data_IF_538738754104
#
_entry.id   IF_538738754104
#
_cell.length_a   1.000
_cell.length_b   1.000
_cell.length_c   1.000
_cell.angle_alpha   90.00
_cell.angle_beta   90.00
_cell.angle_gamma   90.00
#
_symmetry.space_group_name_H-M   'P 1'
#
loop_
_entity.id
_entity.type
_entity.pdbx_description
1 polymer ?
#
# COMPACT_ATOMS: atom_id res chain seq x y z
N UNK A 1 -1.30 -22.51 -22.59
CA UNK A 1 -1.10 -22.94 -21.40
C UNK A 1 -2.91 -22.82 -20.82
N UNK A 2 -3.12 -24.36 -20.02
CA UNK A 2 -3.92 -23.83 -19.16
C UNK A 2 -4.40 -23.37 -18.34
N UNK A 3 -5.80 -22.01 -18.43
CA UNK A 3 -6.09 -21.41 -17.74
C UNK A 3 -5.75 -21.65 -16.33
N UNK A 4 -5.73 -23.05 -15.53
CA UNK A 4 -5.63 -23.19 -14.20
C UNK A 4 -4.06 -23.07 -13.83
N UNK A 5 -2.96 -22.76 -14.66
CA UNK A 5 -1.57 -22.69 -14.20
C UNK A 5 -0.97 -21.36 -14.68
N UNK A 6 -1.67 -20.39 -14.20
CA UNK A 6 -1.26 -19.18 -14.14
C UNK A 6 -0.71 -18.80 -12.58
N UNK A 7 0.39 -18.23 -12.19
CA UNK A 7 0.43 -17.95 -11.19
C UNK A 7 -1.03 -17.18 -9.95
N UNK A 8 -1.32 -16.24 -10.87
CA UNK A 8 -2.88 -15.62 -9.80
C UNK A 8 -3.92 -16.48 -9.68
N UNK A 9 -3.95 -17.71 -10.57
CA UNK A 9 -5.27 -18.72 -10.48
C UNK A 9 -4.70 -19.97 -9.09
N UNK A 10 -3.30 -19.78 -8.43
CA UNK A 10 -3.02 -20.66 -7.67
C UNK A 10 -2.57 -19.95 -6.00
N UNK A 11 -2.59 -20.47 -5.51
CA UNK A 11 -1.98 -19.81 -3.92
C UNK A 11 -0.43 -19.05 -3.97
N UNK A 12 -0.11 -18.24 -3.53
CA UNK A 12 1.26 -17.68 -3.25
C UNK A 12 2.93 -19.21 -3.31
N UNK A 13 3.32 -19.68 -3.95
CA UNK A 13 4.53 -19.67 -3.68
C UNK A 13 5.59 -19.85 -1.88
N UNK A 14 6.03 -20.55 -0.91
CA UNK A 14 6.38 -20.81 0.01
C UNK A 14 7.26 -19.04 0.07
N UNK A 15 8.27 -19.01 -1.23
CA UNK A 15 9.03 -18.50 -0.98
C UNK A 15 8.57 -16.83 -1.25
N UNK A 16 8.15 -16.37 -1.97
CA UNK A 16 7.40 -15.41 -2.35
C UNK A 16 6.29 -14.93 -0.84
N UNK A 17 6.17 -15.64 -0.62
CA UNK A 17 5.18 -15.59 0.88
C UNK A 17 5.89 -15.34 2.09
N UNK A 18 7.17 -16.06 1.97
CA UNK A 18 8.28 -15.77 3.36
C UNK A 18 8.47 -13.97 3.22
N UNK A 19 9.09 -13.61 1.88
CA UNK A 19 9.08 -12.54 1.86
C UNK A 19 8.30 -11.45 1.84
N UNK A 20 7.23 -11.64 1.59
CA UNK A 20 6.07 -11.20 1.87
C UNK A 20 5.99 -10.84 3.49
N UNK A 21 5.96 -12.15 4.05
CA UNK A 21 5.85 -11.82 5.67
C UNK A 21 6.95 -11.32 6.32
N UNK A 22 8.54 -10.85 5.63
CA UNK A 22 9.51 -10.79 6.12
C UNK A 22 9.14 -8.91 6.12
N UNK A 23 8.98 -8.49 4.87
CA UNK A 23 8.50 -7.13 4.96
C UNK A 23 7.37 -6.84 5.37
N UNK A 24 6.66 -7.69 5.68
CA UNK A 24 5.04 -6.87 6.74
C UNK A 24 5.53 -7.63 8.05
N UNK A 25 6.83 -7.87 8.34
CA UNK A 25 7.21 -8.17 9.89
C UNK A 25 8.18 -6.97 10.27
N UNK A 26 8.84 -6.80 9.44
CA UNK A 26 9.86 -5.52 9.28
C UNK A 26 9.50 -3.96 9.86
N UNK A 27 10.06 -4.03 11.37
CA UNK A 27 10.07 -2.54 11.85
C UNK A 27 9.94 -1.61 11.04
N UNK A 28 8.63 -0.84 10.60
CA UNK A 28 8.78 -0.02 9.91
C UNK A 28 7.87 1.81 10.19
N UNK A 29 7.28 1.78 11.70
CA UNK A 29 6.88 2.91 11.71
C UNK A 29 7.25 4.23 10.92
N UNK A 30 6.30 5.13 10.55
CA UNK A 30 6.61 6.11 10.00
C UNK A 30 7.65 7.33 10.90
N UNK A 31 8.90 7.27 9.87
CA UNK A 31 9.60 8.26 10.07
C UNK A 31 11.23 7.46 10.50
N UNK A 32 10.84 5.95 10.77
CA UNK A 32 11.69 4.91 10.79
C UNK A 32 11.46 3.77 10.42
N UNK A 33 11.49 4.01 8.73
CA UNK A 33 11.49 2.92 7.59
C UNK A 33 13.08 1.50 7.40
N UNK A 34 13.88 2.18 7.94
CA UNK A 34 15.36 1.70 7.46
C UNK A 34 14.98 0.01 7.81
N UNK A 35 14.71 -0.37 8.55
CA UNK A 35 14.57 -1.93 8.96
C UNK A 35 13.71 -2.73 7.80
N UNK A 36 12.65 -2.29 6.96
CA UNK A 36 12.37 -2.81 5.97
C UNK A 36 13.36 -2.45 4.35
N UNK A 37 13.18 -1.29 4.44
CA UNK A 37 13.69 -0.22 3.24
C UNK A 37 15.16 -1.13 2.89
N UNK A 38 15.93 -0.70 4.28
CA UNK A 38 17.28 -1.19 3.99
C UNK A 38 17.69 -2.39 4.28
N UNK A 39 17.15 -3.08 5.24
CA UNK A 39 17.43 -4.86 6.12
C UNK A 39 16.61 -5.58 5.35
N UNK A 40 15.63 -5.35 4.52
CA UNK A 40 14.57 -6.51 3.89
C UNK A 40 14.60 -5.88 2.25
N UNK A 41 13.92 -4.82 1.61
CA UNK A 41 13.53 -4.50 0.40
C UNK A 41 15.05 -4.42 -0.22
N UNK A 42 15.92 -3.39 -0.17
CA UNK A 42 17.03 -3.50 -0.93
C UNK A 42 17.67 -4.65 -1.33
N UNK A 43 18.30 -5.59 -0.27
CA UNK A 43 19.03 -6.54 -0.18
C UNK A 43 18.06 -7.10 -1.20
N UNK A 44 17.01 -7.72 -1.31
CA UNK A 44 16.10 -8.37 -2.09
C UNK A 44 15.99 -8.00 -3.50
N UNK A 45 15.73 -6.59 -3.73
CA UNK A 45 16.08 -6.04 -4.99
C UNK A 45 17.43 -5.88 -5.72
N UNK A 46 18.04 -5.94 -5.37
CA UNK A 46 19.47 -5.82 -5.56
C UNK A 46 20.05 -7.29 -5.80
N UNK A 47 19.58 -8.35 -5.20
CA UNK A 47 19.84 -10.24 -5.53
C UNK A 47 18.90 -10.18 -6.75
N UNK A 48 18.49 -9.70 -7.53
CA UNK A 48 17.15 -10.03 -8.66
C UNK A 48 17.62 -8.84 -9.49
N UNK A 49 18.23 -8.15 -9.45
CA UNK A 49 18.28 -6.83 -10.46
C UNK A 49 19.31 -7.29 -11.46
N UNK A 50 19.71 -6.85 -12.53
CA UNK A 50 19.99 -6.48 -13.69
C UNK A 50 21.38 -6.22 -13.19
N UNK A 51 22.45 -6.62 -14.08
CA UNK A 51 24.09 -5.61 -13.35
C UNK A 51 23.96 -4.13 -13.65
N UNK A 52 23.00 -3.87 -14.64
CA UNK A 52 23.50 -2.11 -14.29
C UNK A 52 22.26 -1.21 -14.13
N UNK A 53 21.08 -2.06 -13.32
CA UNK A 53 20.12 -1.55 -12.05
C UNK A 53 20.87 -0.76 -11.16
N UNK A 54 20.71 0.33 -10.31
CA UNK A 54 20.77 1.09 -9.23
C UNK A 54 19.92 1.45 -8.04
N UNK A 55 20.29 1.15 -7.10
CA UNK A 55 19.05 2.28 -6.02
C UNK A 55 20.05 3.14 -5.73
N UNK A 56 18.93 4.44 -5.96
CA UNK A 56 19.28 5.69 -5.53
C UNK A 56 18.31 5.83 -3.64
N UNK A 57 19.17 6.41 -3.01
CA UNK A 57 18.78 6.86 -1.78
C UNK A 57 18.92 8.41 -1.56
N UNK A 58 18.09 8.70 -0.58
CA UNK A 58 17.36 9.76 -0.38
C UNK A 58 17.98 10.55 1.19
N UNK A 59 18.38 11.76 1.12
CA UNK A 59 18.98 12.27 2.33
C UNK A 59 18.04 12.45 3.44
N UNK A 60 16.34 12.62 2.81
CA UNK A 60 15.46 12.98 3.80
C UNK A 60 14.26 12.22 4.76
N UNK A 61 15.56 10.97 3.77
CA UNK A 61 14.35 9.60 4.41
C UNK A 61 12.88 9.31 3.37
N UNK A 62 13.02 9.62 2.31
CA UNK A 62 11.99 9.39 1.46
C UNK A 62 11.83 8.43 0.90
N UNK A 63 12.74 7.44 1.11
CA UNK A 63 12.85 6.12 0.57
C UNK A 63 13.47 5.51 -0.01
N UNK A 64 13.57 4.40 -1.11
CA UNK A 64 14.40 4.18 -1.94
C UNK A 64 13.93 3.79 -3.41
N UNK A 65 14.85 4.31 -4.18
CA UNK A 65 14.87 3.65 -5.75
C UNK A 65 15.09 2.78 -6.46
N UNK A 66 15.13 1.98 -6.54
CA UNK A 66 15.59 0.76 -7.63
C UNK A 66 15.10 1.52 -9.42
N UNK A 67 16.47 1.76 -9.80
CA UNK A 67 16.08 2.53 -11.28
C UNK A 67 17.26 1.16 -12.46
N UNK A 68 16.48 1.16 -13.08
CA UNK A 68 16.91 0.21 -14.49
C UNK A 68 17.48 1.02 -15.38
N UNK A 69 17.58 2.23 -15.32
CA UNK A 69 18.15 3.04 -16.71
C UNK A 69 19.45 4.22 -15.73
N UNK A 70 20.32 4.09 -14.74
CA UNK A 70 20.47 5.16 -14.37
C UNK A 70 21.56 6.24 -14.90
N UNK A 71 20.89 7.48 -15.22
CA UNK A 71 21.35 8.52 -16.22
C UNK A 71 20.77 8.69 -17.26
N UNK A 72 19.63 7.90 -17.85
CA UNK A 72 18.97 8.06 -18.87
C UNK A 72 17.83 8.77 -19.26
N UNK A 73 18.26 10.18 -18.76
CA UNK A 73 16.82 10.69 -19.02
C UNK A 73 16.34 10.89 -20.22
N UNK A 74 16.84 10.47 -21.66
CA UNK A 74 16.28 10.50 -22.71
C UNK A 74 14.94 9.38 -23.00
N UNK A 75 15.29 8.46 -21.85
CA UNK A 75 14.37 7.63 -21.83
C UNK A 75 12.86 7.47 -21.29
N UNK A 76 11.48 7.08 -21.64
CA UNK A 76 10.31 7.27 -21.46
C UNK A 76 10.55 7.05 -20.09
N UNK A 77 10.41 7.42 -18.67
CA UNK A 77 10.29 6.71 -17.03
C UNK A 77 8.81 6.84 -16.99
N UNK A 78 8.82 5.70 -16.29
CA UNK A 78 7.99 4.96 -15.40
C UNK A 78 7.92 4.54 -14.09
N UNK A 79 7.19 5.25 -13.19
CA UNK A 79 7.44 5.18 -11.82
C UNK A 79 6.08 4.18 -11.49
N UNK A 80 6.79 2.99 -10.63
CA UNK A 80 5.68 2.42 -9.18
C UNK A 80 6.29 2.50 -8.26
N UNK A 81 5.11 2.92 -7.42
CA UNK A 81 5.46 3.43 -6.15
C UNK A 81 4.32 2.70 -5.01
N UNK A 82 4.86 2.36 -3.88
CA UNK A 82 4.45 1.46 -2.54
C UNK A 82 5.13 2.78 -1.77
N UNK A 83 4.74 2.31 -0.19
CA UNK A 83 5.03 2.86 0.97
C UNK A 83 5.95 1.65 1.33
N UNK A 84 6.25 1.95 2.30
CA UNK A 84 7.04 1.29 3.68
C UNK A 84 7.12 1.38 5.26
N UNK A 85 6.15 2.85 5.20
CA UNK A 85 5.90 3.45 5.89
C UNK A 85 4.32 2.69 6.76
N UNK A 86 4.56 2.55 8.27
CA UNK A 86 3.17 1.77 9.09
C UNK A 86 2.65 2.85 9.81
N UNK A 87 1.30 2.73 10.06
CA UNK A 87 0.79 3.43 11.21
C UNK A 87 1.46 3.18 12.14
N UNK A 88 1.57 3.95 13.45
CA UNK A 88 2.30 4.03 14.73
C UNK A 88 1.40 4.54 15.73
N UNK A 89 1.51 3.99 17.18
CA UNK A 89 1.10 4.70 18.16
C UNK A 89 2.72 4.96 18.43
N UNK A 90 2.70 6.05 19.19
CA UNK A 90 3.54 6.71 19.82
C UNK A 90 3.70 7.24 21.43
N UNK A 91 4.91 7.18 22.30
CA UNK A 91 4.75 7.77 24.06
C UNK A 91 4.68 8.65 23.52
N UNK A 92 3.34 9.18 24.21
CA UNK A 92 3.25 10.71 24.82
C UNK A 92 3.84 11.06 25.73
N UNK A 93 3.23 10.49 26.98
CA UNK A 93 4.09 10.46 28.33
C UNK A 93 4.22 9.34 29.34
N UNK A 94 5.14 9.62 30.27
CA UNK A 94 4.79 8.31 31.35
C UNK A 94 4.59 8.94 32.58
N UNK A 95 3.17 8.53 32.85
CA UNK A 95 2.17 8.60 34.75
C UNK A 95 3.07 8.16 35.48
N UNK A 96 3.18 8.89 36.60
CA UNK A 96 3.40 8.49 38.11
C UNK A 96 2.98 6.82 38.68
N UNK A 97 2.17 6.60 37.80
CA UNK A 97 1.85 4.93 38.21
C UNK A 97 1.79 4.06 36.72
N UNK A 98 3.26 4.57 35.93
CA UNK A 98 4.17 3.35 34.59
C UNK A 98 3.06 3.20 33.88
N UNK A 99 2.28 4.16 33.80
CA UNK A 99 1.44 3.91 32.31
C UNK A 99 1.88 5.08 31.53
N UNK A 100 2.40 4.21 30.28
CA UNK A 100 2.62 5.17 28.99
C UNK A 100 1.83 5.44 28.29
N UNK A 101 1.36 6.60 28.08
CA UNK A 101 0.36 7.56 27.59
C UNK A 101 0.80 7.59 26.06
N UNK A 102 -0.07 7.07 24.94
CA UNK A 102 0.10 7.07 23.64
C UNK A 102 -0.79 8.20 22.70
N UNK A 103 0.10 7.91 21.34
CA UNK A 103 -1.03 8.46 20.55
C UNK A 103 -1.16 7.53 19.26
N UNK A 104 -2.27 7.16 18.76
CA UNK A 104 -2.47 6.29 17.84
C UNK A 104 -3.12 7.17 17.12
N UNK A 105 -2.40 7.28 15.84
CA UNK A 105 -2.62 7.94 14.56
C UNK A 105 -3.11 7.03 13.96
N UNK A 106 -4.16 7.04 12.96
CA UNK A 106 -4.90 6.44 12.03
C UNK A 106 -5.75 5.09 12.83
N UNK A 107 -5.12 4.66 13.51
CA UNK A 107 -5.80 3.55 14.11
C UNK A 107 -7.61 2.99 14.83
N UNK A 108 -8.35 2.86 14.95
CA UNK A 108 -9.72 2.89 15.34
C UNK A 108 -9.17 2.20 17.13
N UNK A 109 -9.51 3.33 17.74
CA UNK A 109 -8.82 2.86 19.51
C UNK A 109 -9.71 1.60 20.39
N UNK A 110 -10.47 1.22 19.65
CA UNK A 110 -11.22 0.34 19.91
C UNK A 110 -10.54 -1.57 19.70
N UNK A 111 -10.31 -1.22 18.68
CA UNK A 111 -9.92 -2.65 17.57
C UNK A 111 -8.20 -2.73 18.57
N UNK A 112 -7.27 -1.93 19.45
CA UNK A 112 -6.12 -1.68 19.93
C UNK A 112 -5.86 -2.48 21.10
N UNK A 113 -6.87 -2.26 22.08
CA UNK A 113 -7.17 -2.70 23.50
C UNK A 113 -7.18 -4.23 23.59
N UNK A 114 -5.92 -4.92 24.36
CA UNK A 114 -5.47 -5.91 24.69
C UNK A 114 -4.54 -6.66 23.45
N UNK A 115 -4.39 -5.73 23.03
CA UNK A 115 -3.33 -6.64 22.23
C UNK A 115 -1.51 -6.12 22.31
N UNK A 116 -1.17 -7.01 21.98
CA UNK A 116 0.48 -7.21 22.23
C UNK A 116 1.16 -5.78 21.52
N UNK A 117 2.38 -5.72 21.95
CA UNK A 117 3.08 -4.28 20.55
C UNK A 117 4.27 -4.62 21.26
N UNK A 118 5.21 -3.84 20.23
CA UNK A 118 6.89 -3.67 20.46
C UNK A 118 6.82 -2.22 20.83
N UNK A 119 7.64 -1.51 21.65
CA UNK A 119 8.16 -0.46 21.88
C UNK A 119 9.69 -0.19 21.46
N UNK A 120 9.99 0.64 20.79
CA UNK A 120 11.47 0.83 19.87
C UNK A 120 11.84 2.38 21.40
N UNK A 121 13.12 1.90 21.54
CA UNK A 121 13.62 2.91 22.48
C UNK A 121 15.40 3.17 22.12
N UNK A 122 15.37 4.26 21.41
CA UNK A 122 17.15 4.31 21.08
C UNK A 122 17.80 4.02 22.40
N UNK A 123 18.56 3.89 22.03
CA UNK A 123 20.21 3.27 23.37
C UNK A 123 20.27 4.34 23.92
N UNK A 124 20.57 4.71 25.10
CA UNK A 124 21.33 5.95 25.53
C UNK A 124 22.90 6.28 25.41
N UNK A 125 23.05 4.76 25.05
CA UNK A 125 24.38 4.35 25.06
C UNK A 125 25.31 5.22 23.38
N UNK A 126 24.66 4.34 22.94
CA UNK A 126 24.44 3.55 21.57
C UNK A 126 23.60 4.34 20.82
N UNK A 127 24.31 5.81 20.33
CA UNK A 127 22.87 6.53 19.80
C UNK A 127 23.10 5.78 18.01
N UNK A 128 21.65 5.92 17.30
CA UNK A 128 21.63 5.37 16.43
C UNK A 128 21.05 3.83 16.52
N UNK A 129 21.63 3.19 18.10
CA UNK A 129 20.84 1.76 17.99
C UNK A 129 19.43 1.99 18.70
N UNK A 130 18.75 0.95 18.61
CA UNK A 130 17.34 0.74 19.50
C UNK A 130 17.68 -0.69 20.29
N UNK A 131 16.50 0.19 21.08
CA UNK A 131 16.49 -1.87 22.04
C UNK A 131 14.70 -1.97 21.89
N UNK A 132 14.27 -3.13 21.72
CA UNK A 132 12.95 -3.66 21.73
C UNK A 132 12.72 -4.20 23.24
N UNK A 133 11.42 -3.25 23.39
CA UNK A 133 10.44 -4.14 24.75
C UNK A 133 9.40 -4.48 24.32
N UNK A 134 9.06 -5.51 24.98
CA UNK A 134 7.81 -6.50 24.25
C UNK A 134 7.25 -7.07 26.01
N UNK A 135 6.32 -7.38 25.62
CA UNK A 135 5.16 -7.62 26.79
C UNK A 135 4.09 -6.53 27.26
N UNK A 136 4.19 -5.54 26.62
CA UNK A 136 3.32 -4.38 26.80
C UNK A 136 1.88 -4.99 25.80
N UNK A 137 0.50 -4.42 26.45
CA UNK A 137 -0.72 -4.15 26.32
C UNK A 137 -1.19 -3.10 25.86
N UNK A 138 -2.10 -2.89 24.61
CA UNK A 138 -2.47 -1.49 25.09
C UNK A 138 -3.48 -1.78 25.28
N UNK A 139 -4.01 -0.43 26.75
CA UNK A 139 -4.90 -0.27 27.45
C UNK A 139 -5.98 0.82 27.36
N UNK A 140 -7.00 0.90 28.20
CA UNK A 140 -7.55 2.03 27.75
C UNK A 140 -8.23 2.49 29.56
N UNK A 141 -9.23 1.49 30.28
CA UNK A 141 -9.84 1.68 31.01
C UNK A 141 -9.36 0.99 32.48
N UNK A 142 -8.60 0.65 32.72
CA UNK A 142 -8.08 -0.19 33.64
C UNK A 142 -8.43 -1.57 34.09
N UNK A 143 -9.76 -1.10 34.92
CA UNK A 143 -10.89 -1.50 35.48
C UNK A 143 -12.04 -1.71 35.08
N UNK A 144 -12.20 -1.74 33.36
CA UNK A 144 -13.56 -1.90 32.82
C UNK A 144 -14.93 -2.24 33.00
N UNK A 145 -15.13 -3.09 33.93
CA UNK A 145 -16.24 -3.62 34.83
C UNK A 145 -16.75 -2.13 35.67
N UNK A 146 -16.06 -1.08 36.13
CA UNK A 146 -16.55 -0.01 36.68
C UNK A 146 -16.30 1.26 35.51
N UNK A 147 -16.20 1.12 34.41
CA UNK A 147 -16.57 2.38 33.49
C UNK A 147 -17.99 2.52 32.81
N UNK A 148 -17.99 3.80 32.39
CA UNK A 148 -19.12 4.05 32.13
C UNK A 148 -20.50 3.05 31.59
N UNK A 149 -21.45 2.73 31.59
CA UNK A 149 -22.22 1.58 30.55
C UNK A 149 -22.47 1.81 29.47
N UNK A 150 -22.48 2.65 28.81
CA UNK A 150 -22.31 3.12 27.71
C UNK A 150 -20.78 3.04 26.86
N UNK A 151 -20.06 2.58 27.15
CA UNK A 151 -18.32 2.22 27.22
C UNK A 151 -18.91 0.66 27.19
N UNK A 152 -19.21 0.29 28.37
CA UNK A 152 -18.96 -1.09 28.60
C UNK A 152 -20.17 -1.96 27.83
N UNK A 153 -20.63 -1.31 27.58
CA UNK A 153 -22.20 -2.36 26.43
C UNK A 153 -21.99 -1.82 24.55
N UNK A 154 -20.42 -1.01 24.40
CA UNK A 154 -20.67 -1.23 23.25
C UNK A 154 -21.18 0.53 22.85
N UNK A 155 -22.45 1.24 23.57
CA UNK A 155 -23.01 2.49 22.89
C UNK A 155 -21.98 3.55 22.78
N UNK A 156 -20.81 3.73 23.13
CA UNK A 156 -19.62 4.75 23.27
C UNK A 156 -18.55 3.89 23.14
N UNK A 157 -18.31 4.47 22.16
CA UNK A 157 -16.21 4.69 21.79
C UNK A 157 -15.46 4.77 23.02
N UNK A 158 -14.20 4.08 22.69
CA UNK A 158 -13.47 4.33 23.55
C UNK A 158 -12.22 5.51 22.76
N UNK A 159 -11.98 6.93 23.07
CA UNK A 159 -10.64 8.02 22.85
C UNK A 159 -9.53 7.69 22.35
N UNK A 160 -9.00 8.35 21.38
CA UNK A 160 -7.40 7.65 21.10
C UNK A 160 -6.89 8.29 21.99
N UNK A 161 -6.82 9.37 22.88
CA UNK A 161 -6.63 10.20 23.94
C UNK A 161 -6.66 9.26 25.56
N UNK A 162 -7.40 7.94 25.35
CA UNK A 162 -7.62 7.18 26.67
C UNK A 162 -6.62 5.85 26.54
N UNK A 163 -5.97 5.81 25.75
CA UNK A 163 -5.35 4.87 25.02
C UNK A 163 -3.83 4.81 26.04
N UNK A 164 -3.46 3.90 26.92
CA UNK A 164 -1.89 3.71 27.44
C UNK A 164 -1.46 2.31 26.89
N UNK A 165 0.20 2.36 26.73
CA UNK A 165 0.74 1.04 27.12
C UNK A 165 0.69 0.41 28.48
N UNK A 166 0.51 -0.50 29.00
CA UNK A 166 0.96 -1.21 30.26
C UNK A 166 1.75 -2.65 30.19
N UNK A 167 2.74 -1.96 30.42
CA UNK A 167 4.23 -2.78 31.08
C UNK A 167 3.97 -4.08 31.95
N UNK A 168 3.10 -4.12 32.98
CA UNK A 168 2.70 -4.38 34.06
C UNK A 168 4.16 -4.44 35.35
N UNK A 169 4.39 -3.10 35.58
CA UNK A 169 5.53 -2.67 36.35
C UNK A 169 4.93 -2.27 37.66
N UNK A 170 5.73 -3.64 38.74
CA UNK A 170 5.42 -2.78 40.25
C UNK A 170 6.23 -2.55 41.38
N UNK A 171 5.96 -2.30 42.12
CA UNK A 171 6.44 -1.68 43.41
C UNK A 171 6.32 -0.05 43.38
N UNK A 172 7.07 0.54 43.81
CA UNK A 172 7.22 1.90 43.84
C UNK A 172 8.09 2.60 42.86
N UNK A 173 8.11 3.71 42.86
CA UNK A 173 8.32 4.85 41.33
C UNK A 173 8.20 4.16 40.40
N UNK A 174 7.13 3.79 39.48
CA UNK A 174 6.74 3.32 38.84
C UNK A 174 7.63 4.35 37.50
N UNK A 175 7.27 4.94 37.11
CA UNK A 175 7.66 6.31 36.69
C UNK A 175 9.21 5.94 35.87
N UNK A 176 10.22 5.77 36.98
CA UNK A 176 11.32 5.55 37.27
C UNK A 176 11.60 4.49 36.46
N UNK A 177 11.06 3.52 36.77
CA UNK A 177 11.18 2.29 36.78
C UNK A 177 10.97 2.19 34.66
N UNK A 178 9.64 2.77 34.38
CA UNK A 178 9.90 2.78 32.74
C UNK A 178 10.91 3.73 32.09
N UNK A 179 10.80 4.79 32.38
CA UNK A 179 12.40 5.78 32.17
C UNK A 179 13.98 4.80 32.36
N UNK A 180 13.95 4.21 33.53
CA UNK A 180 15.26 3.26 32.99
C UNK A 180 15.04 2.00 32.35
N UNK A 181 13.93 1.78 31.62
CA UNK A 181 14.30 0.86 29.93
C UNK A 181 14.85 1.47 29.20
N UNK A 182 14.33 3.22 29.67
CA UNK A 182 14.95 3.84 27.93
C UNK A 182 13.89 4.87 27.35
N UNK A 183 12.27 4.28 27.98
CA UNK A 183 11.48 4.50 27.00
C UNK A 183 11.04 6.23 27.31
N UNK A 184 11.07 6.89 26.62
CA UNK A 184 10.91 8.49 25.98
C UNK A 184 9.69 9.06 25.59
N UNK A 185 9.08 10.03 25.49
CA UNK A 185 8.15 10.66 24.58
C UNK A 185 8.79 10.81 23.22
N UNK A 186 8.01 10.54 21.88
CA UNK A 186 8.61 10.40 20.90
C UNK A 186 8.71 8.47 20.47
N UNK A 187 9.35 8.29 20.95
CA UNK A 187 9.06 6.09 21.03
C UNK A 187 7.97 5.71 20.11
N UNK A 188 8.60 4.63 19.27
CA UNK A 188 7.62 4.83 18.57
C UNK A 188 7.18 3.07 18.76
N UNK A 189 5.85 2.82 18.64
CA UNK A 189 5.36 1.65 19.07
C UNK A 189 4.73 0.70 17.90
N UNK A 190 4.88 0.16 18.01
CA UNK A 190 3.65 -1.34 16.46
C UNK A 190 2.97 -1.97 17.24
N UNK A 191 2.07 -2.81 16.49
CA UNK A 191 1.82 -4.26 16.53
C UNK A 191 2.72 -4.82 16.20
N UNK A 192 2.67 -6.18 17.19
CA UNK A 192 3.75 -7.26 17.44
C UNK A 192 2.10 -8.29 16.98
N UNK A 193 1.80 -8.38 15.93
CA UNK A 193 1.05 -9.21 14.87
C UNK A 193 1.66 -9.48 13.35
N UNK A 194 2.71 -10.52 13.44
CA UNK A 194 3.14 -11.02 12.27
C UNK A 194 2.18 -11.81 11.38
N UNK A 195 2.09 -11.70 9.99
CA UNK A 195 0.93 -11.90 8.72
C UNK A 195 1.21 -13.59 8.79
N UNK A 196 -0.24 -14.39 8.49
CA UNK A 196 -0.39 -16.01 9.08
C UNK A 196 -1.06 -16.53 7.53
N UNK A 197 -0.88 -17.34 7.29
CA UNK A 197 -1.67 -17.86 6.21
C UNK A 197 -3.61 -17.81 7.00
N UNK A 198 -4.40 -17.89 6.30
CA UNK A 198 -5.50 -18.33 6.70
C UNK A 198 -6.27 -19.95 6.45
N UNK A 199 -7.68 -19.83 6.95
CA UNK A 199 -7.53 -21.83 6.49
C UNK A 199 -7.70 -21.73 5.17
N UNK A 200 -8.03 -21.16 3.92
CA UNK A 200 -7.41 -21.44 2.46
C UNK A 200 -6.42 -20.70 2.55
N UNK A 201 -5.56 -21.65 1.45
CA UNK A 201 -4.22 -21.51 1.08
C UNK A 201 -3.98 -20.05 0.80
N UNK A 202 -4.72 -19.48 0.17
CA UNK A 202 -4.60 -18.33 -0.66
C UNK A 202 -4.93 -17.11 0.02
N UNK A 203 -5.36 -17.22 1.32
CA UNK A 203 -5.81 -16.38 1.69
C UNK A 203 -4.89 -15.91 3.24
N UNK A 204 -4.88 -14.75 3.51
CA UNK A 204 -3.44 -14.49 4.33
C UNK A 204 -4.33 -13.27 5.66
N UNK A 205 -3.82 -13.15 7.18
CA UNK A 205 -4.41 -12.39 8.15
C UNK A 205 -3.16 -11.90 8.50
N UNK A 206 -3.13 -10.54 9.13
CA UNK A 206 -2.08 -10.37 10.40
C UNK A 206 -2.34 -8.58 10.12
N UNK A 207 -1.22 -7.61 10.57
CA UNK A 207 -0.94 -6.12 10.50
C UNK A 207 -0.23 -5.52 9.37
N UNK A 208 -0.37 -4.50 9.02
CA UNK A 208 0.40 -3.63 8.43
C UNK A 208 0.21 -4.45 7.08
N UNK A 209 -1.15 -4.92 6.03
CA UNK A 209 -1.15 -5.38 4.74
C UNK A 209 -1.17 -3.87 4.16
N UNK A 210 -1.49 -2.87 4.87
CA UNK A 210 -1.35 -1.56 4.36
C UNK A 210 0.09 -1.10 4.68
N UNK A 211 1.35 -0.93 3.81
CA UNK A 211 0.94 -0.77 3.14
C UNK A 211 2.39 -1.88 2.03
N UNK A 212 2.74 -3.08 3.36
CA UNK A 212 3.72 -3.57 3.36
C UNK A 212 3.40 -4.66 1.66
N UNK A 213 2.10 -5.02 1.18
CA UNK A 213 1.31 -5.38 0.17
C UNK A 213 2.07 -5.05 -1.23
N UNK A 214 1.92 -3.27 -0.99
CA UNK A 214 2.69 -2.41 -2.17
C UNK A 214 3.42 -2.39 -2.49
N UNK A 215 4.40 -2.41 -0.95
CA UNK A 215 5.60 -2.46 -1.26
C UNK A 215 6.54 -4.10 -1.77
N UNK A 216 5.90 -4.90 -1.31
CA UNK A 216 6.13 -6.76 -1.58
C UNK A 216 5.66 -6.52 -3.54
N UNK A 217 4.57 -5.83 -3.79
CA UNK A 217 4.01 -5.83 -5.43
C UNK A 217 4.68 -5.25 -5.95
N UNK A 218 5.57 -4.29 -5.69
CA UNK A 218 6.71 -3.60 -6.64
C UNK A 218 7.97 -4.10 -6.56
N UNK A 219 8.65 -4.24 -5.82
CA UNK A 219 9.91 -5.41 -5.61
C UNK A 219 9.55 -6.72 -6.48
N UNK A 220 8.18 -7.21 -6.48
CA UNK A 220 8.13 -8.48 -7.17
C UNK A 220 8.04 -8.02 -8.30
N UNK A 221 7.40 -6.92 -8.71
CA UNK A 221 7.64 -6.34 -10.32
C UNK A 221 8.62 -6.14 -11.15
N UNK A 222 9.82 -5.90 -10.19
CA UNK A 222 11.12 -5.92 -10.77
C UNK A 222 11.81 -7.01 -10.79
N UNK A 223 11.53 -7.82 -9.46
CA UNK A 223 12.24 -9.37 -10.20
C UNK A 223 11.65 -9.68 -11.15
N UNK A 224 10.41 -9.70 -11.64
CA UNK A 224 9.69 -10.64 -12.59
C UNK A 224 10.26 -9.06 -14.07
N UNK A 225 10.63 -8.23 -14.26
CA UNK A 225 10.97 -7.63 -15.12
C UNK A 225 12.78 -8.11 -15.20
N UNK A 226 13.13 -8.10 -14.09
CA UNK A 226 14.88 -8.85 -14.29
C UNK A 226 14.77 -10.01 -14.73
N UNK A 227 13.93 -11.06 -14.85
CA UNK A 227 13.58 -12.31 -15.41
C UNK A 227 13.42 -12.38 -16.63
N UNK A 228 13.04 -11.53 -17.23
CA UNK A 228 12.40 -11.08 -19.05
C UNK A 228 13.29 -10.68 -19.30
N UNK A 229 14.51 -10.11 -18.97
CA UNK A 229 15.59 -9.65 -19.75
C UNK A 229 15.59 -7.75 -19.48
N UNK A 230 14.78 -7.11 -18.65
CA UNK A 230 15.02 -5.70 -18.31
C UNK A 230 13.95 -4.68 -19.94
N UNK A 231 13.84 -3.47 -19.54
CA UNK A 231 13.28 -2.99 -20.89
C UNK A 231 14.35 -2.46 -21.53
N UNK A 232 13.72 -1.32 -22.83
CA UNK A 232 14.70 -1.20 -23.38
C UNK A 232 14.88 0.32 -23.84
N UNK A 233 13.22 0.80 -23.98
CA UNK A 233 12.65 2.18 -24.41
C UNK A 233 12.48 2.87 -23.19
N UNK A 234 11.64 1.97 -22.01
CA UNK A 234 11.25 2.55 -20.51
C UNK A 234 12.42 2.23 -19.87
N UNK A 235 12.56 3.58 -18.82
CA UNK A 235 12.83 3.70 -17.40
C UNK A 235 12.48 3.39 -16.63
N UNK A 236 12.77 2.23 -15.80
CA UNK A 236 11.64 2.11 -14.31
C UNK A 236 11.83 2.36 -12.95
N UNK A 237 11.54 3.13 -12.45
CA UNK A 237 11.77 3.67 -11.19
C UNK A 237 10.65 2.99 -10.43
N UNK A 238 11.10 1.95 -10.16
CA UNK A 238 10.62 0.78 -8.58
C UNK A 238 11.06 1.72 -7.16
N UNK A 239 9.81 2.29 -6.31
CA UNK A 239 10.27 3.07 -5.67
C UNK A 239 9.23 2.79 -4.61
N UNK A 240 9.97 2.87 -3.24
CA UNK A 240 9.64 2.54 -2.11
C UNK A 240 9.12 3.67 -1.10
N UNK A 241 8.30 4.43 -0.96
CA UNK A 241 8.39 5.80 -0.15
C UNK A 241 8.06 5.35 1.59
N UNK A 242 8.43 6.31 2.16
CA UNK A 242 8.38 6.78 3.51
C UNK A 242 7.17 8.02 3.45
N UNK A 243 6.64 7.80 4.62
CA UNK A 243 5.76 9.09 4.83
C UNK A 243 3.97 9.13 4.21
N UNK A 244 3.56 8.31 3.60
CA UNK A 244 2.64 7.95 2.57
C UNK A 244 1.68 8.57 3.91
N UNK A 245 1.72 7.60 4.77
CA UNK A 245 0.60 7.44 6.30
C UNK A 245 0.09 9.16 6.69
N UNK A 246 1.12 10.15 6.34
CA UNK A 246 0.58 11.30 7.05
C UNK A 246 1.07 12.46 6.26
N UNK A 247 0.89 11.80 4.78
CA UNK A 247 0.50 13.03 3.31
C UNK A 247 1.39 12.86 2.06
N UNK A 248 2.19 11.65 2.26
CA UNK A 248 2.34 11.35 0.93
C UNK A 248 3.84 12.13 0.73
N UNK A 249 4.56 12.04 1.75
CA UNK A 249 5.85 13.24 1.05
C UNK A 249 6.82 12.62 0.56
N UNK A 250 7.39 11.58 0.78
CA UNK A 250 8.65 10.44 0.35
C UNK A 250 8.15 10.33 -1.37
N UNK A 251 6.72 9.95 -1.81
CA UNK A 251 6.41 9.90 -2.87
C UNK A 251 6.57 11.02 -3.65
N UNK A 252 6.29 12.22 -3.36
CA UNK A 252 6.51 13.75 -3.45
C UNK A 252 7.91 13.92 -4.15
N UNK A 253 8.53 13.83 -3.36
CA UNK A 253 9.78 13.70 -3.16
C UNK A 253 10.59 13.50 -4.43
N UNK A 254 9.92 11.90 -4.47
CA UNK A 254 10.41 11.61 -5.71
C UNK A 254 10.07 11.38 -6.67
N UNK A 255 8.93 12.16 -7.50
CA UNK A 255 8.18 12.27 -8.26
C UNK A 255 8.74 14.16 -8.85
N UNK A 256 8.69 14.68 -7.66
CA UNK A 256 9.63 16.02 -8.08
C UNK A 256 11.09 15.67 -8.33
N UNK A 257 12.13 14.63 -8.49
CA UNK A 257 13.56 14.66 -8.44
C UNK A 257 13.40 14.31 -9.49
N UNK A 258 12.96 12.89 -9.37
CA UNK A 258 12.94 12.02 -10.91
C UNK A 258 12.15 12.28 -12.31
N UNK A 259 10.74 13.26 -12.40
CA UNK A 259 9.81 14.03 -13.12
C UNK A 259 9.56 12.47 -14.08
N UNK A 260 8.48 11.31 -13.49
CA UNK A 260 7.92 10.17 -14.37
C UNK A 260 7.43 11.05 -15.55
N UNK A 261 7.41 10.38 -16.86
CA UNK A 261 6.21 10.61 -17.70
C UNK A 261 4.71 9.75 -17.64
N UNK A 262 5.09 8.50 -16.07
CA UNK A 262 3.86 7.94 -15.54
C UNK A 262 4.57 7.52 -14.48
N UNK A 263 3.30 7.23 -13.44
CA UNK A 263 3.32 7.03 -12.09
C UNK A 263 2.02 6.47 -11.95
N UNK A 264 2.48 5.10 -11.48
CA UNK A 264 1.47 4.31 -10.94
C UNK A 264 1.48 3.50 -9.36
N UNK A 265 0.71 4.26 -8.80
CA UNK A 265 1.24 4.10 -7.12
C UNK A 265 0.32 2.39 -6.86
N UNK A 266 0.64 1.76 -6.19
CA UNK A 266 0.30 0.47 -5.75
C UNK A 266 -0.03 0.58 -4.27
N UNK A 267 -1.10 0.16 -3.46
CA UNK A 267 -1.83 0.19 -2.33
C UNK A 267 -3.02 -0.56 -2.16
N UNK A 268 -3.20 -0.56 -1.29
CA UNK A 268 -4.67 -1.58 -0.90
C UNK A 268 -5.57 -0.66 -1.25
N UNK A 269 -6.80 -1.28 -0.81
CA UNK A 269 -8.32 -0.72 -1.36
C UNK A 269 -9.20 -1.97 -0.17
N UNK A 270 -10.60 -1.06 0.15
CA UNK A 270 -11.09 -2.24 0.49
C UNK A 270 -12.09 -3.05 0.50
N UNK A 271 -12.68 -4.24 1.02
CA UNK A 271 -13.21 -5.35 0.41
C UNK A 271 -14.49 -4.56 1.26
N UNK A 272 -15.24 -3.97 0.11
CA UNK A 272 -16.64 -3.43 0.27
C UNK A 272 -17.82 -4.62 0.40
N UNK A 273 -17.47 -5.44 0.48
CA UNK A 273 -18.65 -6.35 0.06
C UNK A 273 -19.10 -7.65 1.26
N UNK A 274 -17.69 -6.96 2.42
CA UNK A 274 -17.63 -7.54 3.52
C UNK A 274 -17.66 -6.18 4.77
N UNK A 275 -18.64 -5.03 4.01
CA UNK A 275 -18.46 -4.26 4.69
C UNK A 275 -19.78 -4.36 5.42
N UNK A 276 -20.69 -4.05 6.73
CA UNK A 276 -21.62 -4.29 7.02
C UNK A 276 -22.46 -2.59 6.82
N UNK A 277 -23.57 -2.84 6.54
CA UNK A 277 -24.17 -1.79 5.98
C UNK A 277 -23.58 -0.34 5.14
N UNK A 278 -22.24 -0.85 4.06
CA UNK A 278 -21.74 0.44 3.15
C UNK A 278 -22.94 -0.57 1.94
N UNK A 279 -23.48 0.95 1.82
CA UNK A 279 -24.97 0.82 0.66
C UNK A 279 -24.22 0.13 -0.72
N UNK A 280 -24.59 -0.61 -1.57
CA UNK A 280 -24.52 -1.13 -3.12
C UNK A 280 -24.15 0.11 -4.05
N UNK A 281 -24.90 1.30 -3.63
CA UNK A 281 -24.52 2.33 -4.32
C UNK A 281 -23.89 3.34 -4.07
N UNK A 282 -22.92 3.14 -3.21
CA UNK A 282 -22.18 4.27 -2.74
C UNK A 282 -20.98 4.00 -3.29
N UNK A 283 -20.35 2.68 -3.38
CA UNK A 283 -19.14 2.38 -3.79
C UNK A 283 -18.90 1.43 -4.97
N UNK A 284 -17.86 1.05 -5.34
CA UNK A 284 -18.09 -0.21 -6.23
C UNK A 284 -18.03 -1.93 -5.45
N UNK A 285 -18.46 -2.30 -6.19
CA UNK A 285 -18.73 -3.97 -5.18
C UNK A 285 -17.19 -4.66 -5.54
N UNK A 286 -16.17 -3.96 -4.43
CA UNK A 286 -14.61 -4.51 -5.18
C UNK A 286 -15.15 -5.73 -3.82
N UNK A 287 -14.44 -6.96 -3.97
CA UNK A 287 -14.14 -7.83 -3.44
C UNK A 287 -12.86 -8.69 -3.64
N UNK A 288 -12.13 -9.38 -2.65
CA UNK A 288 -11.26 -9.82 -1.83
C UNK A 288 -11.34 -11.42 -2.82
N UNK A 289 -10.05 -11.49 -3.48
CA UNK A 289 -10.03 -12.77 -4.44
C UNK A 289 -10.86 -12.51 -5.79
N UNK A 290 -11.06 -11.73 -6.25
CA UNK A 290 -11.25 -11.47 -7.28
C UNK A 290 -10.17 -10.84 -8.13
N UNK A 291 -9.46 -10.42 -8.24
CA UNK A 291 -8.47 -9.61 -8.55
C UNK A 291 -7.69 -8.00 -8.14
N UNK A 292 -6.60 -7.92 -8.65
CA UNK A 292 -6.37 -6.41 -8.38
C UNK A 292 -7.37 -5.33 -8.47
N UNK A 293 -7.46 -4.47 -7.80
CA UNK A 293 -8.05 -3.70 -8.50
C UNK A 293 -7.34 -2.09 -9.02
N UNK A 294 -7.98 -1.50 -10.15
CA UNK A 294 -7.51 -0.47 -10.31
C UNK A 294 -8.45 1.05 -10.51
N UNK A 295 -8.32 2.11 -10.04
CA UNK A 295 -8.83 3.23 -9.91
C UNK A 295 -8.91 4.41 -11.41
N UNK A 296 -10.60 4.25 -11.64
CA UNK A 296 -10.99 5.09 -12.78
C UNK A 296 -11.64 5.98 -11.96
N UNK A 297 -11.79 6.87 -13.18
CA UNK A 297 -12.12 8.32 -13.11
C UNK A 297 -11.42 9.84 -13.45
N UNK A 298 -12.18 10.71 -13.04
CA UNK A 298 -11.62 12.02 -13.26
C UNK A 298 -10.04 11.89 -12.64
N UNK A 299 -9.39 11.18 -11.74
CA UNK A 299 -8.37 11.71 -11.36
C UNK A 299 -6.95 10.49 -12.28
N UNK A 300 -7.91 9.39 -13.02
CA UNK A 300 -6.65 8.16 -13.20
C UNK A 300 -6.42 9.13 -14.59
N UNK A 301 -5.42 8.39 -15.40
CA UNK A 301 -5.41 8.94 -16.73
C UNK A 301 -5.87 7.52 -17.59
N UNK A 302 -6.66 7.77 -18.09
CA UNK A 302 -7.36 7.54 -19.33
C UNK A 302 -6.62 5.90 -20.25
N UNK A 303 -5.49 7.20 -20.54
CA UNK A 303 -4.72 6.21 -21.57
C UNK A 303 -3.40 5.20 -20.93
N UNK A 304 -3.13 5.51 -19.25
CA UNK A 304 -2.46 4.40 -18.90
C UNK A 304 -3.51 3.24 -18.33
N UNK A 305 -4.23 3.69 -18.10
CA UNK A 305 -5.66 2.60 -17.65
C UNK A 305 -6.01 1.69 -18.85
N UNK A 306 -6.26 2.17 -19.89
CA UNK A 306 -6.78 1.21 -21.36
C UNK A 306 -5.17 0.30 -21.56
N UNK A 307 -3.89 1.13 -21.12
CA UNK A 307 -3.15 -0.03 -21.23
C UNK A 307 -3.20 -1.42 -20.22
N UNK A 308 -3.22 -0.55 -19.11
CA UNK A 308 -3.50 -1.49 -17.73
C UNK A 308 -4.67 -2.75 -17.94
N UNK A 309 -5.82 -2.49 -18.25
CA UNK A 309 -6.45 -3.48 -18.88
C UNK A 309 -6.64 -4.35 -19.82
N UNK A 310 -6.10 -3.41 -21.20
CA UNK A 310 -5.58 -4.37 -21.88
C UNK A 310 -4.74 -5.79 -21.90
N UNK A 311 -3.77 -4.95 -21.21
CA UNK A 311 -2.88 -6.04 -20.43
C UNK A 311 -3.26 -7.11 -19.79
N UNK A 312 -3.82 -6.84 -18.69
CA UNK A 312 -5.28 -7.63 -17.87
C UNK A 312 -6.04 -8.70 -19.18
N UNK A 313 -6.68 -7.90 -19.79
CA UNK A 313 -7.63 -8.75 -20.52
C UNK A 313 -6.90 -9.69 -21.65
N UNK A 314 -5.67 -9.54 -22.02
CA UNK A 314 -5.04 -10.31 -22.65
C UNK A 314 -4.18 -11.57 -22.25
N UNK A 315 -3.76 -11.45 -21.33
CA UNK A 315 -3.02 -12.45 -20.05
C UNK A 315 -4.35 -13.10 -19.19
N UNK A 316 -5.49 -12.43 -19.29
CA UNK A 316 -6.34 -13.17 -18.78
C UNK A 316 -6.40 -12.97 -16.83
N UNK A 317 -5.46 -11.82 -16.80
CA UNK A 317 -5.61 -11.54 -15.44
C UNK A 317 -7.11 -10.65 -14.74
N UNK A 318 -7.13 -11.39 -13.50
CA UNK A 318 -8.42 -11.04 -12.88
C UNK A 318 -8.40 -9.29 -12.32
N UNK A 319 -9.14 -8.48 -13.04
CA UNK A 319 -9.09 -7.17 -12.54
C UNK A 319 -10.35 -6.54 -12.06
N UNK A 320 -10.74 -5.66 -10.96
CA UNK A 320 -11.83 -4.56 -10.36
C UNK A 320 -11.47 -2.98 -11.01
N UNK A 321 -12.69 -2.94 -10.87
CA UNK A 321 -12.59 -0.91 -11.28
C UNK A 321 -12.84 -0.55 -10.03
N UNK A 322 -12.09 0.58 -9.51
CA UNK A 322 -12.67 1.33 -8.31
C UNK A 322 -12.72 2.80 -8.86
N UNK A 323 -13.45 2.92 -8.62
CA UNK A 323 -13.97 4.62 -8.87
C UNK A 323 -13.64 5.67 -7.69
N UNK A 324 -12.22 6.52 -8.35
CA UNK A 324 -11.99 7.79 -7.89
C UNK A 324 -12.68 9.14 -8.48
N UNK A 325 -12.92 10.00 -7.41
CA UNK A 325 -13.28 11.15 -7.89
C UNK A 325 -12.11 12.09 -8.40
N UNK A 326 -11.56 12.55 -6.75
CA UNK A 326 -10.83 13.37 -6.55
C UNK A 326 -8.95 13.37 -6.27
N UNK A 327 -9.40 12.24 -5.34
CA UNK A 327 -8.05 11.43 -5.03
C UNK A 327 -7.66 10.19 -4.67
N UNK A 328 -7.34 8.89 -4.89
CA UNK A 328 -7.10 7.87 -5.03
C UNK A 328 -6.79 7.29 -3.67
N UNK A 329 -6.36 8.44 -2.40
CA UNK A 329 -5.69 8.21 -1.56
C UNK A 329 -4.57 7.42 -1.12
N UNK A 330 -3.22 7.40 -2.29
CA UNK A 330 -2.34 6.66 -2.32
C UNK A 330 -1.83 7.58 -2.76
N UNK A 331 -0.09 7.00 -2.91
CA UNK A 331 0.65 7.77 -3.16
C UNK A 331 0.81 7.89 -5.08
N UNK A 332 -0.24 7.29 -5.95
CA UNK A 332 -0.68 7.53 -7.22
C UNK A 332 -0.55 8.92 -7.68
N UNK A 333 -1.11 9.83 -6.97
CA UNK A 333 -1.32 11.16 -6.57
C UNK A 333 -0.07 12.20 -6.77
N UNK A 334 0.93 11.55 -6.23
CA UNK A 334 2.15 12.11 -5.90
C UNK A 334 2.87 13.22 -6.87
N UNK A 335 2.66 12.66 -8.13
CA UNK A 335 3.12 13.45 -9.16
C UNK A 335 2.61 14.74 -9.75
N UNK A 336 1.22 14.86 -9.48
CA UNK A 336 0.28 15.43 -9.51
C UNK A 336 0.39 16.78 -8.27
N UNK A 337 0.83 16.28 -7.07
CA UNK A 337 1.07 16.94 -6.15
C UNK A 337 2.26 17.44 -5.92
N UNK A 338 3.47 17.07 -6.80
CA UNK A 338 4.45 17.75 -6.76
C UNK A 338 4.47 18.30 -8.28
N UNK A 339 3.30 18.47 -8.66
CA UNK A 339 3.65 19.82 -9.68
C UNK A 339 4.18 19.12 -11.45
N UNK A 340 4.31 17.81 -11.30
CA UNK A 340 5.44 17.40 -11.99
C UNK A 340 3.79 16.40 -13.09
N UNK A 341 3.90 16.91 -14.28
CA UNK A 341 3.27 16.65 -15.86
C UNK A 341 3.08 15.17 -15.85
N UNK A 342 2.69 14.48 -15.48
CA UNK A 342 2.21 12.46 -15.64
C UNK A 342 1.42 12.26 -15.91
N UNK A 343 0.80 11.06 -16.84
CA UNK A 343 0.11 10.43 -16.37
C UNK A 343 0.02 9.61 -15.37
N UNK A 344 -0.98 9.52 -14.37
CA UNK A 344 -0.98 9.24 -12.70
C UNK A 344 -2.35 8.05 -12.52
N UNK A 345 -2.16 7.15 -12.26
CA UNK A 345 -3.31 5.99 -11.57
C UNK A 345 -2.72 5.56 -10.25
N UNK A 346 -3.44 4.47 -10.22
CA UNK A 346 -3.42 3.42 -9.14
C UNK A 346 -3.92 2.28 -8.82
N UNK A 347 -2.93 1.49 -8.53
CA UNK A 347 -3.62 -0.26 -8.47
C UNK A 347 -3.47 -0.55 -7.07
N UNK A 348 -4.44 -2.01 -6.53
CA UNK A 348 -3.98 -2.35 -5.29
C UNK A 348 -4.99 -3.51 -5.28
N UNK A 349 -5.11 -3.88 -3.81
CA UNK A 349 -5.65 -4.96 -4.01
C UNK A 349 -6.81 -4.93 -2.48
N UNK A 350 -8.41 -5.62 -3.11
CA UNK A 350 -9.11 -5.59 -1.81
C UNK A 350 -8.80 -6.27 -0.12
N UNK A 351 -8.55 -5.42 0.72
CA UNK A 351 -8.79 -6.01 2.07
C UNK A 351 -9.54 -5.93 2.69
N UNK A 352 -9.55 -6.49 3.82
CA UNK A 352 -10.54 -6.59 5.09
C UNK A 352 -10.02 -5.56 6.06
N UNK A 353 -10.67 -5.31 6.83
CA UNK A 353 -10.12 -4.44 8.62
C UNK A 353 -9.04 -3.78 8.37
N UNK A 354 -8.83 -2.58 7.58
CA UNK A 354 -7.78 -1.83 7.08
C UNK A 354 -7.46 -1.21 8.49
N UNK A 355 -6.54 -1.26 8.83
CA UNK A 355 -5.60 0.40 10.27
C UNK A 355 -6.10 -0.79 11.33
N UNK A 356 -6.31 -1.87 11.16
CA UNK A 356 -6.68 -2.58 12.61
C UNK A 356 -5.59 -4.21 12.74
N UNK A 357 -5.34 -4.63 13.61
CA UNK A 357 -4.63 -5.46 13.95
C UNK A 357 -4.58 -6.88 13.63
N UNK A 358 -5.59 -6.64 12.93
CA UNK A 358 -6.45 -8.14 11.92
C UNK A 358 -6.68 -7.77 10.52
N UNK A 359 -6.15 -7.16 9.52
CA UNK A 359 -5.77 -7.33 8.52
C UNK A 359 -6.34 -8.40 8.05
N UNK A 360 -6.88 -8.49 6.49
CA UNK A 360 -6.82 -10.25 5.93
C UNK A 360 -6.96 -9.52 4.29
N UNK A 361 -5.88 -10.58 3.71
CA UNK A 361 -6.01 -10.37 2.30
C UNK A 361 -5.58 -11.71 1.44
N UNK A 362 -5.97 -11.78 0.05
CA UNK A 362 -5.29 -12.72 -0.63
C UNK A 362 -4.76 -12.70 -1.60
N UNK A 363 -3.56 -13.40 -2.06
CA UNK A 363 -2.20 -13.68 -2.27
C UNK A 363 -2.49 -13.64 -3.70
N UNK A 364 -3.21 -14.21 -4.72
CA UNK A 364 -4.07 -14.18 -5.83
C UNK A 364 -4.12 -12.69 -6.09
N UNK A 365 -4.79 -11.96 -5.38
CA UNK A 365 -4.86 -10.27 -6.17
C UNK A 365 -3.33 -9.99 -5.74
N UNK A 366 -3.15 -10.12 -5.41
CA UNK A 366 -1.27 -9.16 -4.91
C UNK A 366 -0.58 -10.05 -6.41
N UNK A 367 -0.83 -11.35 -6.63
CA UNK A 367 -0.07 -11.85 -8.00
C UNK A 367 -0.52 -11.14 -9.06
N UNK A 368 -1.53 -11.08 -9.63
CA UNK A 368 -2.28 -10.48 -10.57
C UNK A 368 -2.19 -8.64 -10.82
N UNK A 369 -1.57 -8.33 -9.61
CA UNK A 369 -1.52 -7.25 -9.43
C UNK A 369 0.01 -6.90 -10.02
N UNK A 370 1.10 -7.74 -9.53
CA UNK A 370 2.29 -7.47 -9.75
C UNK A 370 2.96 -8.14 -11.12
N UNK A 371 2.03 -9.29 -11.62
CA UNK A 371 2.21 -9.46 -13.05
C UNK A 371 1.60 -8.87 -14.02
N UNK A 372 0.33 -7.95 -14.10
CA UNK A 372 -0.55 -7.10 -14.76
C UNK A 372 0.59 -5.81 -14.96
N UNK A 373 1.02 -5.49 -13.70
CA UNK A 373 2.02 -3.97 -13.92
C UNK A 373 3.16 -5.05 -14.36
N UNK A 374 4.24 -5.78 -14.14
CA UNK A 374 4.74 -6.41 -15.41
C UNK A 374 4.36 -6.21 -16.88
N UNK A 375 3.40 -6.76 -17.11
CA UNK A 375 2.72 -6.69 -18.60
C UNK A 375 2.85 -5.22 -18.94
N UNK A 376 2.30 -4.51 -17.88
CA UNK A 376 2.28 -3.14 -18.78
C UNK A 376 3.28 -2.08 -18.95
N UNK A 377 4.64 -2.84 -17.99
CA UNK A 377 6.08 -2.19 -18.10
C UNK A 377 6.30 -2.66 -19.78
N UNK A 378 6.06 -3.79 -19.74
CA UNK A 378 6.37 -4.29 -21.47
C UNK A 378 5.78 -3.94 -22.30
N UNK A 379 4.51 -3.87 -22.07
CA UNK A 379 3.45 -3.37 -23.22
C UNK A 379 3.42 -1.67 -24.07
N UNK A 380 4.27 -0.71 -22.59
CA UNK A 380 5.32 0.69 -22.50
C UNK A 380 6.55 0.11 -23.80
N UNK A 381 7.10 -0.62 -23.00
CA UNK A 381 8.40 -0.74 -24.08
C UNK A 381 8.21 -1.39 -25.19
N UNK A 382 7.11 -2.03 -25.59
CA UNK A 382 7.30 -2.29 -26.45
C UNK A 382 6.14 -1.31 -27.31
N UNK A 383 6.17 -0.05 -27.34
CA UNK A 383 5.06 0.88 -28.31
C UNK A 383 6.34 1.41 -28.69
N UNK A 384 6.38 2.19 -30.10
CA UNK A 384 7.34 2.36 -31.23
C UNK A 384 8.02 3.78 -30.54
N UNK A 385 7.13 4.53 -29.91
CA UNK A 385 7.53 5.45 -29.01
C UNK A 385 6.80 6.02 -28.08
N UNK A 386 6.72 5.78 -27.08
CA UNK A 386 6.30 5.79 -25.58
C UNK A 386 5.62 6.97 -25.23
N UNK A 387 6.95 8.25 -25.49
CA UNK A 387 6.41 10.06 -25.35
C UNK A 387 5.59 10.07 -26.17
N UNK A 388 5.48 10.07 -27.91
CA UNK A 388 4.58 10.05 -28.80
C UNK A 388 3.28 9.48 -29.02
N UNK A 389 3.13 8.66 -28.07
CA UNK A 389 2.05 7.69 -27.43
C UNK A 389 1.29 8.61 -26.74
N UNK A 390 1.61 8.71 -25.73
CA UNK A 390 1.17 10.22 -24.39
C UNK A 390 0.93 11.16 -24.96
N UNK A 391 1.22 11.95 -25.81
CA UNK A 391 1.20 13.21 -26.27
C UNK A 391 0.12 13.28 -27.28
N UNK A 392 -0.20 12.42 -28.36
CA UNK A 392 -0.97 12.08 -29.39
C UNK A 392 -2.26 11.22 -29.27
N UNK A 393 -2.41 10.45 -28.26
CA UNK A 393 -3.62 9.85 -28.14
C UNK A 393 -4.95 10.16 -26.29
N UNK A 394 -4.57 11.13 -26.60
CA UNK A 394 -6.01 11.91 -25.44
C UNK A 394 -7.17 11.57 -25.89
N UNK A 395 -7.99 10.99 -25.07
CA UNK A 395 -9.46 10.25 -25.18
C UNK A 395 -10.17 11.80 -25.50
N UNK A 396 -11.28 11.87 -26.63
CA UNK A 396 -11.77 12.95 -26.91
C UNK A 396 -13.11 12.26 -27.05
N UNK A 397 -13.92 13.27 -26.13
CA UNK A 397 -15.74 13.07 -26.17
C UNK A 397 -16.17 13.69 -27.50
N UNK A 398 -15.66 14.79 -28.11
CA UNK A 398 -16.33 15.31 -29.08
C UNK A 398 -16.11 14.80 -30.45
N UNK A 399 -15.48 13.00 -30.46
CA UNK A 399 -15.34 12.06 -31.39
C UNK A 399 -16.19 11.04 -30.88
N UNK A 400 -17.04 10.80 -29.74
CA UNK A 400 -18.45 9.68 -29.17
C UNK A 400 -19.44 9.77 -30.44
N UNK A 401 -19.38 8.22 -30.66
CA UNK A 401 -20.49 7.74 -31.56
C UNK A 401 -21.60 7.80 -30.98
N UNK A 402 -22.83 8.59 -31.34
CA UNK A 402 -24.22 8.16 -30.61
C UNK A 402 -24.79 6.82 -30.64
N UNK A 403 -25.46 6.32 -29.84
CA UNK A 403 -25.91 5.17 -29.58
C UNK A 403 -27.24 5.39 -30.19
N UNK A 404 -27.87 5.26 -30.98
CA UNK A 404 -29.10 5.75 -31.54
C UNK A 404 -30.21 4.69 -31.04
N UNK A 405 -31.34 4.81 -30.28
CA UNK A 405 -32.64 4.40 -29.48
C UNK A 405 -32.86 3.49 -30.28
N UNK A 406 -32.18 2.18 -29.81
CA UNK A 406 -33.08 1.03 -30.56
C UNK A 406 -34.62 0.94 -30.52
N UNK A 407 -35.48 1.81 -31.34
CA UNK A 407 -37.13 1.66 -31.35
C UNK A 407 -37.81 2.48 -32.82
N UNK A 408 -37.04 3.16 -33.07
CA UNK A 408 -37.29 4.00 -34.22
C UNK A 408 -36.81 3.62 -35.84
N UNK A 409 -37.96 2.17 -35.99
CA UNK A 409 -37.52 1.90 -37.50
C UNK A 409 -38.49 2.51 -37.59
N UNK A 410 -38.09 3.88 -38.70
CA UNK A 410 -39.24 4.87 -39.58
C UNK A 410 -40.44 4.12 -40.25
N UNK A 411 -41.50 3.99 -40.13
CA UNK A 411 -42.54 2.88 -41.05
C UNK A 411 -42.08 3.36 -42.52
N UNK A 412 -41.73 2.78 -43.10
CA UNK A 412 -41.68 2.15 -44.74
C UNK A 412 -42.94 3.25 -45.09
N UNK A 413 -42.68 4.39 -45.29
CA UNK A 413 -44.09 5.22 -46.36
C UNK A 413 -43.05 4.85 -47.74
N UNK A 414 -43.57 3.87 -48.14
CA UNK A 414 -44.25 3.82 -49.95
C UNK A 414 -44.54 2.66 -49.99
N UNK A 415 -45.92 2.95 -50.31
CA UNK A 415 -47.00 2.20 -51.41
C UNK A 415 -48.34 2.69 -51.49
N UNK A 416 -48.48 3.69 -52.11
CA UNK A 416 -49.37 4.54 -52.66
C UNK A 416 -49.40 3.84 -54.70
N UNK A 417 -50.02 2.99 -54.66
CA UNK A 417 -51.26 3.21 -55.71
C UNK A 417 -52.47 2.80 -55.42
#
# INVERSE_FOLDING_TARGET
MSTTDQPWNRPMPEEQFGFMRDILAAPSPVGIEGAMTYGVLKPWVESHALADWQVHQFRGHAGIVMDTHPGRDDLFKVMLIGHADKIRMQVRSIGDDGKIWINSDSFLPTTLIGHEVKLFSEDPVNAGSYRVIEGGTVEALGAIHFADNAVRMGDKGVKKEQLYLELQIHGENKKQQVENLGVRPGDSIILNRPIRRGFSPDTFYGAYLDNGLGSFTTAETARLIAERGGTSQVRVLFAIASYEEIGRMGSRVFAGELEPDVLIGVDVNHDYTAAPGVGDRRLPPLEMGKGFTMSVGSIASEQLNRIIETTAREQGIPMQRDVAGVDTGTDGMAGVLASVDCAATSIGFPIRNMHTISEAGNTRDVLAAAHALAGTIQALDALPDPHRAFLDNHPRLDQATPLGHQGSAKPDSDTTE
#
